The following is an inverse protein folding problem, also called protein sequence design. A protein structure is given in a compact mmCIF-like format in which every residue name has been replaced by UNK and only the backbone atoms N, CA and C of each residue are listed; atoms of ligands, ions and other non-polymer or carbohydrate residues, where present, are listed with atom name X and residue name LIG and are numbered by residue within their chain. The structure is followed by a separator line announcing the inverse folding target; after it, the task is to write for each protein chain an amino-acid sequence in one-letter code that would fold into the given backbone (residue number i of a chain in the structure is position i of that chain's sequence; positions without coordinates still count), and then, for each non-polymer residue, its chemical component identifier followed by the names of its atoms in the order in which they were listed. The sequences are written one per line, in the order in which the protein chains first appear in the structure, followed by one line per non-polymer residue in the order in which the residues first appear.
data_IF_149399153628
#
_entry.id   IF_149399153628
#
_cell.length_a   1.000
_cell.length_b   1.000
_cell.length_c   1.000
_cell.angle_alpha   90.00
_cell.angle_beta   90.00
_cell.angle_gamma   90.00
#
_symmetry.space_group_name_H-M   'P 1'
#
loop_
_entity.id
_entity.type
_entity.pdbx_description
1 polymer ?
#
# COMPACT_ATOMS: atom_id res chain seq x y z
N UNK A 1 -2.81 -16.38 -1.21
CA UNK A 1 -2.09 -14.67 -0.92
C UNK A 1 -2.75 -14.09 0.15
N UNK A 2 -2.77 -13.16 1.21
CA UNK A 2 -3.07 -12.69 1.72
C UNK A 2 -3.04 -11.18 1.23
N UNK A 3 -3.53 -10.46 1.31
CA UNK A 3 -3.71 -8.56 1.14
C UNK A 3 -2.37 -8.03 1.25
N UNK A 4 -1.69 -8.15 2.41
CA UNK A 4 -0.34 -7.94 2.83
C UNK A 4 1.00 -8.70 1.68
N UNK A 5 0.85 -9.70 1.68
CA UNK A 5 1.78 -10.28 0.42
C UNK A 5 1.33 -9.91 -0.70
N UNK A 6 0.28 -10.22 -1.38
CA UNK A 6 -0.15 -9.19 -2.63
C UNK A 6 0.63 -7.84 -3.01
N UNK A 7 0.54 -7.10 -1.28
CA UNK A 7 0.69 -5.72 -1.64
C UNK A 7 2.08 -5.68 -1.61
N UNK A 8 3.19 -6.47 -0.66
CA UNK A 8 4.13 -6.56 -1.19
C UNK A 8 5.05 -7.08 -2.40
N UNK A 9 4.37 -7.72 -2.76
CA UNK A 9 4.50 -8.34 -3.93
C UNK A 9 4.30 -7.34 -5.23
N UNK A 10 3.56 -6.87 -5.11
CA UNK A 10 3.09 -4.89 -6.33
C UNK A 10 4.35 -3.82 -5.81
N UNK A 11 4.47 -4.10 -4.95
CA UNK A 11 5.77 -2.82 -3.90
C UNK A 11 7.10 -3.56 -4.76
N UNK A 12 7.54 -4.87 -4.47
CA UNK A 12 8.61 -5.54 -5.10
C UNK A 12 8.98 -5.03 -6.47
N UNK A 13 7.79 -5.55 -7.14
CA UNK A 13 8.14 -4.81 -8.84
C UNK A 13 7.98 -3.65 -8.92
N UNK A 14 7.46 -2.53 -8.13
CA UNK A 14 7.59 -1.17 -8.42
C UNK A 14 9.22 -0.84 -8.86
N UNK A 15 9.42 0.39 -10.23
CA UNK A 15 10.60 1.26 -9.38
C UNK A 15 10.68 1.83 -8.38
N UNK A 16 11.66 2.06 -8.52
CA UNK A 16 12.84 2.83 -7.30
C UNK A 16 11.77 4.55 -7.23
N UNK A 17 11.28 5.02 -8.71
CA UNK A 17 11.06 6.42 -8.41
C UNK A 17 9.67 6.63 -8.03
N UNK A 18 8.75 5.18 -8.78
CA UNK A 18 7.52 5.26 -8.49
C UNK A 18 6.88 4.77 -7.08
N UNK A 19 7.89 4.36 -6.07
CA UNK A 19 7.75 4.17 -4.66
C UNK A 19 6.97 5.64 -3.96
N UNK A 20 8.11 6.51 -4.60
CA UNK A 20 7.41 8.31 -3.87
C UNK A 20 5.88 8.15 -4.58
N UNK A 21 5.17 7.85 -5.73
CA UNK A 21 4.18 8.36 -5.91
C UNK A 21 2.47 8.00 -5.05
N UNK A 22 2.16 9.07 -4.72
CA UNK A 22 0.45 8.96 -3.83
C UNK A 22 -0.10 7.45 -4.78
N UNK A 23 -0.65 7.25 -4.14
CA UNK A 23 -1.75 5.94 -4.30
C UNK A 23 -3.35 5.60 -3.70
N UNK A 24 -3.49 6.45 -2.57
CA UNK A 24 -4.14 6.10 -1.70
C UNK A 24 -4.43 7.60 -0.62
N UNK A 25 -5.73 8.02 -0.52
CA UNK A 25 -5.61 8.77 1.03
C UNK A 25 -6.71 8.05 2.02
N UNK A 26 -5.98 7.95 3.18
CA UNK A 26 -6.54 7.53 4.40
C UNK A 26 -6.82 8.94 5.24
N UNK A 27 -7.74 8.37 5.93
CA UNK A 27 -8.24 9.55 6.81
C UNK A 27 -7.77 11.05 6.49
N UNK A 28 -7.91 11.53 5.52
CA UNK A 28 -7.33 12.66 4.49
C UNK A 28 -5.59 13.07 4.44
N UNK A 29 -5.09 12.17 4.61
CA UNK A 29 -3.84 12.07 3.98
C UNK A 29 -3.49 11.04 3.07
N UNK A 30 -2.53 11.89 1.74
CA UNK A 30 -2.39 11.43 0.95
C UNK A 30 -0.81 10.32 1.49
N UNK A 31 -1.02 9.13 0.78
CA UNK A 31 -0.10 8.08 1.29
C UNK A 31 0.61 7.74 -0.08
N UNK A 32 1.92 7.57 -0.05
CA UNK A 32 2.53 6.92 -1.18
C UNK A 32 3.25 5.51 -0.84
N UNK A 33 3.28 4.96 -2.06
CA UNK A 33 3.64 3.31 -1.78
C UNK A 33 4.83 2.87 -0.75
N UNK A 34 5.82 4.18 -0.58
CA UNK A 34 6.93 3.39 0.15
C UNK A 34 6.23 4.00 1.67
N UNK A 35 5.22 5.10 2.27
CA UNK A 35 4.46 4.89 3.44
C UNK A 35 4.08 3.93 4.26
N UNK A 36 2.90 3.64 2.57
CA UNK A 36 1.58 2.58 2.79
C UNK A 36 2.35 1.46 3.33
N UNK A 37 3.79 0.84 2.81
CA UNK A 37 5.28 -0.30 2.99
C UNK A 37 5.35 -0.19 4.22
N UNK A 38 5.43 0.78 4.95
CA UNK A 38 5.89 1.09 5.98
C UNK A 38 4.75 0.31 7.14
N UNK A 39 3.90 1.31 7.13
CA UNK A 39 2.50 0.97 7.89
C UNK A 39 2.27 -0.71 7.67
N UNK A 40 1.63 -0.84 6.45
CA UNK A 40 1.98 -2.39 5.90
C UNK A 40 2.41 -3.47 6.79
N UNK A 41 3.91 -3.00 6.78
CA UNK A 41 4.71 -4.13 7.17
C UNK A 41 4.58 -4.32 8.72
N UNK A 42 4.19 -3.14 9.67
CA UNK A 42 4.34 -2.88 10.77
C UNK A 42 3.19 -3.29 11.38
N UNK A 43 1.89 -3.40 10.73
CA UNK A 43 0.42 -4.03 10.77
C UNK A 43 -0.31 -3.01 11.18
N UNK A 44 0.25 -1.53 11.60
CA UNK A 44 -0.72 -0.62 11.76
C UNK A 44 -2.47 -0.50 11.24
N UNK A 45 -2.75 0.09 12.34
CA UNK A 45 -4.76 0.68 12.03
C UNK A 45 -4.72 0.98 10.35
N UNK A 46 -4.03 2.14 10.56
CA UNK A 46 -3.60 2.74 8.98
C UNK A 46 -3.65 1.73 7.67
N UNK A 47 -2.44 1.08 7.75
CA UNK A 47 -2.03 -0.10 6.75
C UNK A 47 -3.15 -1.42 6.64
N UNK A 48 -3.73 -1.36 7.78
CA UNK A 48 -5.14 -2.04 7.13
C UNK A 48 -6.13 -1.68 6.28
N UNK A 49 -6.05 -0.41 6.66
CA UNK A 49 -7.29 0.31 6.07
C UNK A 49 -6.42 0.78 4.68
N UNK A 50 -5.25 1.13 4.24
CA UNK A 50 -4.31 1.25 3.23
C UNK A 50 -4.63 -0.10 2.24
N UNK A 51 -4.72 -1.56 2.75
CA UNK A 51 -4.98 -2.50 1.90
C UNK A 51 -6.08 -2.85 1.52
N UNK A 52 -7.11 -2.53 2.60
CA UNK A 52 -8.47 -2.76 2.05
C UNK A 52 -9.02 -1.65 0.81
N UNK A 53 -8.19 -0.46 0.78
CA UNK A 53 -8.70 0.41 -0.29
C UNK A 53 -7.74 -0.09 -1.55
N UNK A 54 -6.75 -0.56 -1.39
CA UNK A 54 -5.83 -1.18 -2.78
C UNK A 54 -6.43 -2.55 -3.12
N UNK A 55 -7.28 -2.93 -2.12
CA UNK A 55 -7.90 -4.42 -2.62
C UNK A 55 -8.77 -3.70 -3.48
N UNK A 56 -9.74 -2.85 -2.67
CA UNK A 56 -11.28 -2.23 -3.60
C UNK A 56 -11.02 -1.53 -4.68
N UNK A 57 -9.87 -1.22 -4.97
CA UNK A 57 -9.32 -0.80 -6.36
C UNK A 57 -8.85 -1.62 -7.17
N UNK A 58 -8.66 -3.07 -7.06
CA UNK A 58 -7.79 -3.94 -7.54
C UNK A 58 -6.31 -3.63 -8.06
N UNK A 59 -5.97 -3.21 -7.43
CA UNK A 59 -4.23 -2.38 -7.20
C UNK A 59 -3.57 -3.68 -6.79
N UNK A 60 -3.81 -4.56 -5.82
CA UNK A 60 -3.23 -5.46 -5.56
C UNK A 60 -3.03 -7.34 -6.01
N UNK A 61 -2.39 -7.64 -7.14
CA UNK A 61 -1.83 -8.59 -7.78
C UNK A 61 -1.31 -9.60 -6.46
#
# INVERSE_FOLDING_TARGET
MTKKERFLQTYANLPIASRNEIIVVVDGEPMTWKAAKIEVEVNTPTGMKILDKLESMDLLK
#
